data_IF_922267073688
#
_entry.id   IF_922267073688
#
_cell.length_a   1.000
_cell.length_b   1.000
_cell.length_c   1.000
_cell.angle_alpha   90.00
_cell.angle_beta   90.00
_cell.angle_gamma   90.00
#
_symmetry.space_group_name_H-M   'P 1'
#
loop_
_entity.id
_entity.type
_entity.pdbx_description
1 polymer ?
#
# COMPACT_ATOMS: atom_id res chain seq x y z
N UNK A 1 -22.17 -6.77 -35.58
CA UNK A 1 -21.79 -7.06 -33.98
C UNK A 1 -20.29 -7.71 -34.13
N UNK A 2 -19.11 -7.53 -33.92
CA UNK A 2 -17.71 -7.77 -34.01
C UNK A 2 -17.47 -7.49 -32.75
N UNK A 3 -17.48 -9.31 -32.27
CA UNK A 3 -16.56 -9.89 -31.00
C UNK A 3 -15.01 -9.22 -30.98
N UNK A 4 -14.63 -8.63 -29.99
CA UNK A 4 -12.92 -8.68 -30.06
C UNK A 4 -12.36 -10.23 -30.32
N UNK A 5 -11.09 -10.35 -30.86
CA UNK A 5 -10.22 -11.25 -31.42
C UNK A 5 -9.65 -11.48 -29.66
N UNK A 6 -10.96 -11.88 -29.05
CA UNK A 6 -10.04 -12.43 -27.93
C UNK A 6 -10.12 -14.42 -28.27
N UNK A 7 -9.34 -14.70 -27.46
CA UNK A 7 -9.39 -16.98 -27.49
C UNK A 7 -10.61 -16.98 -26.76
N UNK A 8 -11.08 -17.53 -27.81
CA UNK A 8 -12.66 -18.42 -27.37
C UNK A 8 -12.66 -19.47 -26.83
N UNK A 9 -11.52 -20.47 -26.61
CA UNK A 9 -11.33 -21.30 -25.37
C UNK A 9 -11.47 -20.16 -24.14
N UNK A 10 -10.28 -19.25 -24.20
CA UNK A 10 -10.86 -18.67 -22.22
C UNK A 10 -11.80 -17.80 -22.22
N UNK A 11 -12.70 -17.23 -23.33
CA UNK A 11 -13.91 -17.25 -23.04
C UNK A 11 -15.03 -18.15 -23.04
N UNK A 12 -15.04 -19.32 -23.39
CA UNK A 12 -15.71 -20.70 -23.24
C UNK A 12 -15.46 -20.95 -21.49
N UNK A 13 -14.40 -20.67 -21.51
CA UNK A 13 -13.78 -21.41 -19.81
C UNK A 13 -14.39 -20.32 -18.91
N UNK A 14 -14.39 -19.03 -19.06
CA UNK A 14 -15.29 -17.88 -18.27
C UNK A 14 -17.02 -18.00 -18.25
N UNK A 15 -17.09 -17.95 -19.40
CA UNK A 15 -18.98 -18.64 -19.43
C UNK A 15 -19.21 -19.45 -19.10
N UNK A 16 -18.43 -20.71 -18.80
CA UNK A 16 -18.85 -21.99 -17.51
C UNK A 16 -18.32 -21.86 -16.15
N UNK A 17 -17.34 -20.90 -16.36
CA UNK A 17 -17.36 -20.20 -14.70
C UNK A 17 -18.65 -19.31 -14.12
N UNK A 18 -19.23 -18.84 -15.09
CA UNK A 18 -20.49 -18.25 -14.99
C UNK A 18 -20.62 -16.76 -15.02
N UNK A 19 -19.37 -15.93 -15.42
CA UNK A 19 -19.17 -14.91 -15.81
C UNK A 19 -20.08 -14.48 -17.54
N UNK A 20 -20.57 -13.18 -17.40
CA UNK A 20 -21.54 -13.04 -18.65
C UNK A 20 -20.51 -12.65 -19.69
N UNK A 21 -21.24 -13.27 -20.78
CA UNK A 21 -20.23 -12.76 -22.29
C UNK A 21 -19.33 -11.87 -22.63
N UNK A 22 -20.19 -10.39 -21.62
CA UNK A 22 -20.01 -9.16 -21.85
C UNK A 22 -18.88 -8.75 -21.21
N UNK A 23 -18.73 -9.67 -19.74
CA UNK A 23 -17.33 -9.54 -18.52
C UNK A 23 -16.54 -10.21 -19.13
N UNK A 24 -16.68 -11.26 -19.85
CA UNK A 24 -15.69 -12.25 -19.83
C UNK A 24 -14.66 -11.58 -21.13
N UNK A 25 -15.32 -10.84 -21.92
CA UNK A 25 -14.65 -10.09 -23.00
C UNK A 25 -13.96 -9.01 -22.77
N UNK A 26 -14.54 -8.53 -21.76
CA UNK A 26 -14.30 -7.22 -21.00
C UNK A 26 -12.88 -7.54 -20.75
N UNK A 27 -12.55 -8.53 -19.59
CA UNK A 27 -11.70 -9.27 -18.92
C UNK A 27 -10.71 -9.64 -19.80
N UNK A 28 -10.68 -9.94 -21.04
CA UNK A 28 -9.52 -11.10 -21.62
C UNK A 28 -9.22 -10.15 -22.67
N UNK A 29 -10.00 -8.61 -22.85
CA UNK A 29 -9.84 -7.51 -23.43
C UNK A 29 -8.56 -6.37 -22.85
N UNK A 30 -8.88 -6.48 -21.59
CA UNK A 30 -7.89 -5.45 -20.60
C UNK A 30 -6.83 -6.40 -19.88
N UNK A 31 -7.38 -7.60 -19.39
CA UNK A 31 -6.06 -8.35 -19.18
C UNK A 31 -4.89 -8.47 -20.44
N UNK A 32 -5.10 -8.45 -21.45
CA UNK A 32 -4.52 -8.27 -22.78
C UNK A 32 -4.11 -9.82 -23.30
N UNK A 33 -5.06 -11.13 -23.01
CA UNK A 33 -5.51 -12.02 -23.39
C UNK A 33 -4.16 -12.95 -23.21
N UNK A 34 -3.45 -12.53 -22.14
CA UNK A 34 -2.23 -13.22 -21.43
C UNK A 34 -2.91 -14.74 -20.67
N UNK A 35 -3.82 -15.13 -20.19
CA UNK A 35 -4.54 -16.22 -19.69
C UNK A 35 -5.43 -16.03 -19.09
N UNK A 36 -6.92 -17.32 -18.51
CA UNK A 36 -7.39 -17.33 -18.11
C UNK A 36 -7.44 -16.57 -16.60
N UNK A 37 -6.97 -17.07 -15.65
CA UNK A 37 -6.18 -16.51 -14.13
C UNK A 37 -5.94 -14.68 -14.31
N UNK A 38 -5.48 -14.38 -14.98
CA UNK A 38 -5.86 -12.86 -15.33
C UNK A 38 -6.47 -12.23 -15.42
N UNK A 39 -7.39 -12.78 -16.56
CA UNK A 39 -9.12 -12.55 -17.17
C UNK A 39 -9.87 -12.34 -15.67
N UNK A 40 -9.48 -13.40 -15.04
CA UNK A 40 -10.62 -14.03 -13.77
C UNK A 40 -10.13 -12.81 -12.63
N UNK A 41 -8.72 -12.55 -12.53
CA UNK A 41 -8.21 -11.28 -11.31
C UNK A 41 -8.75 -10.04 -11.85
N UNK A 42 -8.59 -9.61 -13.09
CA UNK A 42 -9.35 -8.34 -13.62
C UNK A 42 -10.47 -8.42 -13.64
N UNK A 43 -11.30 -9.61 -13.88
CA UNK A 43 -12.98 -9.59 -13.56
C UNK A 43 -12.99 -9.22 -12.13
N UNK A 44 -12.66 -9.86 -11.39
CA UNK A 44 -12.56 -10.06 -9.51
C UNK A 44 -12.06 -8.80 -8.90
N UNK A 45 -11.72 -8.08 -9.16
CA UNK A 45 -10.67 -6.56 -9.12
C UNK A 45 -12.21 -5.24 -9.25
N UNK A 46 -13.06 -5.91 -10.56
CA UNK A 46 -13.78 -4.61 -11.03
C UNK A 46 -15.09 -5.57 -11.01
N UNK A 47 -15.49 -6.39 -10.45
CA UNK A 47 -17.17 -6.62 -10.22
C UNK A 47 -17.81 -6.34 -9.24
N UNK A 48 -17.04 -5.54 -8.41
CA UNK A 48 -18.64 -4.34 -7.88
C UNK A 48 -18.74 -3.14 -8.80
N UNK A 49 -18.02 -2.96 -9.82
CA UNK A 49 -18.58 -1.82 -10.66
C UNK A 49 -19.75 -2.22 -11.84
N UNK A 50 -20.79 -1.17 -10.93
CA UNK A 50 -22.48 -1.66 -11.96
C UNK A 50 -21.92 -1.69 -13.59
N UNK A 51 -21.12 -1.33 -13.57
CA UNK A 51 -20.78 -1.18 -15.47
C UNK A 51 -19.97 -2.05 -16.11
N UNK A 52 -19.26 -3.64 -15.48
CA UNK A 52 -18.59 -4.59 -15.65
C UNK A 52 -19.89 -5.50 -16.55
N UNK A 53 -20.97 -5.94 -16.34
CA UNK A 53 -21.88 -6.35 -17.31
C UNK A 53 -22.83 -5.46 -18.41
N UNK A 54 -22.01 -4.75 -18.30
CA UNK A 54 -22.68 -3.31 -19.38
C UNK A 54 -21.97 -4.10 -21.04
N UNK A 55 -22.63 -4.62 -21.90
CA UNK A 55 -22.15 -5.52 -22.99
C UNK A 55 -21.25 -3.55 -23.78
N UNK A 56 -19.89 -3.79 -23.63
CA UNK A 56 -19.15 -2.79 -24.36
C UNK A 56 -19.73 -2.69 -25.98
N UNK A 57 -20.73 -1.15 -26.28
CA UNK A 57 -21.16 -0.84 -27.44
C UNK A 57 -19.77 0.17 -28.02
N UNK A 58 -18.62 -0.43 -28.67
CA UNK A 58 -17.70 -0.21 -29.73
C UNK A 58 -18.93 -0.30 -31.19
N UNK A 59 -19.01 1.50 -31.46
CA UNK A 59 -18.75 1.52 -33.02
C UNK A 59 -17.74 1.20 -33.37
N UNK A 60 -17.68 0.62 -34.83
CA UNK A 60 -16.28 -0.13 -35.12
C UNK A 60 -15.92 1.44 -36.21
N UNK A 61 -15.07 2.25 -35.85
CA UNK A 61 -13.61 2.24 -36.56
C UNK A 61 -12.14 2.90 -36.39
N UNK A 62 -11.40 2.06 -37.37
CA UNK A 62 -9.96 2.22 -37.67
C UNK A 62 -8.99 1.84 -37.06
N UNK A 63 -8.78 0.63 -37.10
CA UNK A 63 -7.12 0.46 -36.52
C UNK A 63 -6.43 1.90 -36.98
N UNK A 64 -5.24 1.74 -35.69
CA UNK A 64 -3.60 1.91 -35.75
C UNK A 64 -3.68 3.13 -34.24
N UNK A 65 -2.58 2.61 -33.52
CA UNK A 65 -1.96 3.68 -32.62
C UNK A 65 -2.82 3.59 -31.03
N UNK A 66 -1.64 3.64 -30.38
CA UNK A 66 -1.75 3.78 -28.85
C UNK A 66 -2.11 5.23 -28.66
N UNK A 67 -3.22 5.43 -28.09
CA UNK A 67 -3.08 6.81 -26.82
C UNK A 67 -3.86 5.91 -25.81
N UNK A 68 -2.47 5.87 -24.90
CA UNK A 68 -2.51 6.54 -23.63
C UNK A 68 -3.80 7.45 -23.44
N UNK A 69 -4.53 7.35 -22.50
CA UNK A 69 -5.09 8.32 -21.94
C UNK A 69 -4.45 9.01 -21.48
N UNK A 70 -4.14 10.30 -22.39
CA UNK A 70 -3.20 11.43 -21.76
C UNK A 70 -3.81 12.15 -20.33
N UNK A 71 -3.96 11.23 -19.57
CA UNK A 71 -3.81 12.26 -18.50
C UNK A 71 -2.29 12.59 -18.69
N UNK A 72 -2.60 14.01 -19.02
CA UNK A 72 -1.55 14.76 -19.55
C UNK A 72 -0.63 14.47 -19.04
N UNK A 73 0.72 14.46 -19.71
CA UNK A 73 2.35 14.24 -19.63
C UNK A 73 2.77 15.13 -18.15
N UNK A 74 2.35 16.34 -17.86
CA UNK A 74 2.37 17.08 -17.03
C UNK A 74 1.33 16.19 -15.90
N UNK A 75 0.28 15.93 -15.88
CA UNK A 75 -0.30 15.75 -14.29
C UNK A 75 0.37 14.58 -14.05
N UNK A 76 0.73 13.78 -14.82
CA UNK A 76 1.58 12.13 -14.13
C UNK A 76 2.67 12.46 -13.54
N UNK A 77 3.08 13.23 -14.00
CA UNK A 77 4.87 13.86 -13.25
C UNK A 77 4.68 14.70 -12.03
N UNK A 78 3.29 15.69 -12.02
CA UNK A 78 2.92 16.18 -11.03
C UNK A 78 2.92 15.25 -10.23
N UNK A 79 2.03 14.16 -10.24
CA UNK A 79 1.34 13.39 -9.07
C UNK A 79 2.58 12.28 -8.74
N UNK A 80 3.36 12.22 -9.74
CA UNK A 80 4.51 11.36 -9.64
C UNK A 80 5.61 12.04 -8.45
N UNK A 81 5.33 13.19 -8.79
CA UNK A 81 6.82 14.06 -8.24
C UNK A 81 6.41 14.25 -7.12
N UNK A 82 5.07 14.54 -6.67
CA UNK A 82 4.08 14.64 -5.38
C UNK A 82 4.08 13.96 -4.50
N UNK A 83 4.10 12.78 -5.12
CA UNK A 83 4.06 11.10 -4.53
C UNK A 83 5.35 11.03 -3.40
N UNK A 84 6.57 11.10 -4.62
CA UNK A 84 7.81 11.49 -4.40
C UNK A 84 8.06 12.46 -2.96
N UNK A 85 7.67 13.33 -3.54
CA UNK A 85 7.73 14.46 -2.08
C UNK A 85 7.06 14.13 -0.61
N UNK A 86 6.00 13.81 -1.38
CA UNK A 86 5.56 13.43 0.67
C UNK A 86 6.19 12.15 1.10
N UNK A 87 6.46 11.37 0.55
CA UNK A 87 7.20 10.03 0.75
C UNK A 87 8.52 10.44 1.57
N UNK A 88 9.06 11.49 0.77
CA UNK A 88 10.38 12.11 1.33
C UNK A 88 10.10 12.50 2.86
N UNK A 89 9.41 13.62 2.38
CA UNK A 89 9.01 14.48 3.60
C UNK A 89 8.19 13.35 5.12
N UNK A 90 8.00 12.59 4.47
CA UNK A 90 7.30 11.43 5.56
C UNK A 90 7.91 10.83 6.28
N UNK A 91 9.14 10.42 5.06
CA UNK A 91 10.49 9.79 6.18
C UNK A 91 11.20 10.08 7.05
N UNK A 92 11.42 11.81 6.43
CA UNK A 92 12.11 12.68 7.34
C UNK A 92 11.39 12.96 8.55
N UNK A 93 10.19 13.37 8.67
CA UNK A 93 9.22 13.40 9.82
C UNK A 93 8.93 12.17 10.93
N UNK A 94 9.22 10.94 10.04
CA UNK A 94 9.59 10.25 10.82
C UNK A 94 11.04 9.38 11.52
N UNK A 95 11.87 9.79 10.86
CA UNK A 95 13.31 9.99 11.30
C UNK A 95 13.48 10.99 12.63
N UNK A 96 12.80 12.02 12.53
CA UNK A 96 13.25 12.76 13.42
C UNK A 96 11.73 12.85 14.73
N UNK A 97 11.05 11.72 14.38
CA UNK A 97 10.27 11.56 15.64
C UNK A 97 10.49 10.77 15.91
N UNK A 98 11.27 9.09 15.72
CA UNK A 98 12.82 8.06 15.92
C UNK A 98 13.79 9.16 16.95
N UNK A 99 14.63 10.17 16.25
CA UNK A 99 15.43 10.68 16.77
C UNK A 99 15.11 11.08 18.45
N UNK A 100 13.92 11.80 18.01
CA UNK A 100 13.30 12.60 19.57
C UNK A 100 12.61 11.59 20.45
N UNK A 101 12.67 10.51 19.80
CA UNK A 101 12.12 9.45 20.73
C UNK A 101 13.10 8.44 21.57
N UNK A 102 14.72 8.59 20.57
CA UNK A 102 15.55 7.80 21.30
C UNK A 102 15.84 8.82 22.62
N UNK A 103 16.22 10.39 22.37
CA UNK A 103 16.67 11.32 23.07
C UNK A 103 15.99 11.55 24.29
N UNK A 104 14.41 11.16 24.31
CA UNK A 104 13.56 10.78 25.03
C UNK A 104 14.04 9.41 26.17
N UNK A 105 14.23 8.70 25.43
CA UNK A 105 14.56 7.21 26.15
C UNK A 105 15.99 7.02 26.96
N UNK A 106 16.96 7.70 25.57
CA UNK A 106 18.47 8.17 26.77
C UNK A 106 18.29 9.32 27.65
N UNK A 107 17.23 10.08 27.81
CA UNK A 107 16.99 10.87 28.83
C UNK A 107 16.47 10.47 30.29
N UNK A 108 14.98 9.83 30.08
CA UNK A 108 14.75 8.71 31.06
C UNK A 108 15.41 7.62 31.59
N UNK A 109 15.98 7.05 30.91
CA UNK A 109 16.88 5.71 30.56
C UNK A 109 18.25 6.67 32.25
N UNK A 110 18.62 7.56 31.75
CA UNK A 110 19.15 8.49 32.48
C UNK A 110 18.91 9.15 34.22
N UNK A 111 17.85 9.71 34.00
CA UNK A 111 17.24 9.79 34.90
C UNK A 111 16.43 8.76 36.13
N UNK A 112 16.20 7.10 35.26
CA UNK A 112 16.21 6.51 36.21
C UNK A 112 17.39 5.48 36.41
N UNK A 113 18.65 5.41 36.26
CA UNK A 113 19.76 5.42 36.49
C UNK A 113 20.34 6.23 37.75
N UNK A 114 20.33 7.47 37.79
CA UNK A 114 20.88 8.54 38.82
C UNK A 114 19.67 8.21 39.64
N UNK A 115 18.44 7.90 39.92
CA UNK A 115 17.52 8.02 40.81
C UNK A 115 17.81 6.53 41.43
N UNK A 116 18.00 5.40 40.92
CA UNK A 116 18.45 3.91 41.73
C UNK A 116 19.65 4.23 41.95
N UNK A 117 20.49 4.93 41.67
CA UNK A 117 21.88 4.99 42.20
C UNK A 117 21.84 6.24 43.55
N UNK A 118 21.11 7.00 43.70
CA UNK A 118 20.53 7.78 44.63
C UNK A 118 19.81 7.17 46.20
N UNK A 119 18.69 6.06 45.50
CA UNK A 119 18.41 5.81 46.18
C UNK A 119 19.20 4.42 47.14
N UNK A 120 20.21 3.69 45.98
CA UNK A 120 20.83 3.23 46.70
C UNK A 120 22.00 3.66 47.97
N UNK A 121 22.88 4.65 47.81
CA UNK A 121 23.61 5.96 48.41
C UNK A 121 22.27 5.92 49.64
N UNK A 122 21.20 6.37 49.56
CA UNK A 122 20.55 7.12 50.79
C UNK A 122 20.24 5.47 51.81
N UNK A 123 20.17 4.62 50.90
CA UNK A 123 19.81 3.06 51.68
C UNK A 123 20.84 2.68 52.47
N UNK A 124 22.48 2.29 51.71
CA UNK A 124 23.43 2.31 52.84
C UNK A 124 23.74 3.08 53.67
N UNK A 125 23.43 4.79 53.17
CA UNK A 125 23.78 5.83 54.32
C UNK A 125 23.29 5.66 55.58
N UNK A 126 21.91 5.14 55.38
CA UNK A 126 20.59 4.74 56.37
C UNK A 126 21.76 3.84 57.38
N UNK A 127 21.67 2.62 56.22
CA UNK A 127 21.74 1.27 57.16
C UNK A 127 23.53 1.28 57.96
N UNK A 128 24.73 2.58 57.58
CA UNK A 128 25.65 2.72 58.25
C UNK A 128 25.13 3.68 58.92
N UNK A 129 24.34 4.56 59.31
CA UNK A 129 23.43 5.34 60.28
C UNK A 129 23.13 5.05 62.01
N UNK A 130 22.57 3.45 61.00
CA UNK A 130 21.90 2.64 62.39
C UNK A 130 22.85 1.78 62.97
N UNK A 131 23.62 1.47 62.43
CA UNK A 131 25.11 0.64 62.98
C UNK A 131 26.13 1.30 63.54
N UNK A 132 26.07 2.45 63.23
CA UNK A 132 26.73 3.52 64.61
C UNK A 132 25.72 3.79 65.49
N UNK A 133 24.64 4.30 65.43
CA UNK A 133 23.84 4.17 66.91
C UNK A 133 23.69 2.91 67.45
N UNK A 134 24.32 2.02 67.17
CA UNK A 134 24.02 0.46 67.61
C UNK A 134 25.45 0.10 68.46
N UNK A 135 26.18 0.93 68.18
CA UNK A 135 27.69 0.79 69.20
C UNK A 135 28.03 1.71 70.41
#
# INVERSE_FOLDING_TARGET
MVVPEVDQKLLEELEGMGFPKARATRALHYSGNVGLEDAVNWAVEHENDADIDQMLKVPLNTKTEAPKPSLTPEETKMKAQELKEQARKKKEEEEKRMEREREKIFTDLVVEVVLVFGMVVLLVGRIVLELVHAI
#
